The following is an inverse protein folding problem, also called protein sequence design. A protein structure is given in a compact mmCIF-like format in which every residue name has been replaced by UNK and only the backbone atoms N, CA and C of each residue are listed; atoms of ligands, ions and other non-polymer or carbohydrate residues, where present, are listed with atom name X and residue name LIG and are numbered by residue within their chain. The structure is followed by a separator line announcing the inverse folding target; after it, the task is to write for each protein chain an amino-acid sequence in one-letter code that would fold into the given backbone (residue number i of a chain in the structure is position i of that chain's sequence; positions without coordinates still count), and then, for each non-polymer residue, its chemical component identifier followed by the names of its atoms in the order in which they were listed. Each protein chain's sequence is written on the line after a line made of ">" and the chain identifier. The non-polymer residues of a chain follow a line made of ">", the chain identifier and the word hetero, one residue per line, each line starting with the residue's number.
data_IF_312429993128
#
_entry.id   IF_312429993128
#
_cell.length_a   1.000
_cell.length_b   1.000
_cell.length_c   1.000
_cell.angle_alpha   90.00
_cell.angle_beta   90.00
_cell.angle_gamma   90.00
#
_symmetry.space_group_name_H-M   'P 1'
#
loop_
_entity.id
_entity.type
_entity.pdbx_description
1 polymer ?
#
# COMPACT_ATOMS: atom_id res chain seq x y z
N UNK A 1 -33.00 10.27 21.25
CA UNK A 1 -33.25 8.99 21.69
C UNK A 1 -33.67 7.91 20.62
N UNK A 2 -33.49 7.13 20.32
CA UNK A 2 -33.87 6.27 19.34
C UNK A 2 -34.29 5.08 20.34
N UNK A 3 -35.51 4.76 20.01
CA UNK A 3 -36.37 3.64 21.20
C UNK A 3 -35.84 2.43 20.80
N UNK A 4 -35.68 1.72 22.24
CA UNK A 4 -35.48 -0.01 22.02
C UNK A 4 -35.98 -0.58 20.88
N UNK A 5 -35.19 -0.93 20.55
CA UNK A 5 -35.51 -1.63 18.78
C UNK A 5 -36.36 -0.94 17.66
N UNK A 6 -35.77 0.58 17.30
CA UNK A 6 -36.17 1.08 16.36
C UNK A 6 -35.03 1.93 15.90
N UNK A 7 -35.17 1.36 14.47
CA UNK A 7 -33.90 1.45 13.73
C UNK A 7 -34.52 2.61 12.30
N UNK A 8 -33.00 2.84 11.60
CA UNK A 8 -33.77 3.69 10.39
C UNK A 8 -32.91 2.94 9.36
N UNK A 9 -33.53 3.28 8.07
CA UNK A 9 -33.04 2.26 7.14
C UNK A 9 -32.15 3.31 6.54
N UNK A 10 -30.61 2.73 5.84
CA UNK A 10 -29.40 3.06 5.68
C UNK A 10 -29.65 4.03 4.52
N UNK A 11 -30.65 3.44 3.33
CA UNK A 11 -30.95 3.97 1.53
C UNK A 11 -32.07 5.02 2.12
N UNK A 12 -33.00 4.88 2.86
CA UNK A 12 -34.48 5.67 2.39
C UNK A 12 -34.27 6.63 3.39
N UNK A 13 -33.64 6.74 4.77
CA UNK A 13 -33.81 7.44 6.29
C UNK A 13 -35.25 6.98 6.81
N UNK A 14 -35.68 6.46 6.12
CA UNK A 14 -37.08 6.20 6.47
C UNK A 14 -37.43 5.02 8.39
N UNK A 15 -37.85 5.59 9.08
CA UNK A 15 -37.59 4.97 10.59
C UNK A 15 -38.54 3.95 10.45
N UNK A 16 -37.82 2.19 11.00
CA UNK A 16 -38.37 1.01 10.84
C UNK A 16 -38.30 0.51 12.11
N UNK A 17 -39.08 -0.52 12.87
CA UNK A 17 -39.28 -1.19 14.16
C UNK A 17 -39.13 -2.36 13.25
N UNK A 18 -38.27 -3.21 14.88
CA UNK A 18 -38.60 -4.68 15.08
C UNK A 18 -40.06 -5.60 15.13
N UNK A 19 -39.87 -6.62 14.10
CA UNK A 19 -41.06 -7.18 13.98
C UNK A 19 -40.79 -7.91 15.70
N UNK A 20 -42.38 -8.05 16.30
CA UNK A 20 -41.61 -8.49 17.70
C UNK A 20 -42.11 -10.07 17.90
N UNK A 21 -42.01 -10.89 16.64
CA UNK A 21 -41.76 -11.90 16.56
C UNK A 21 -40.20 -12.08 15.96
N UNK A 22 -39.43 -10.77 16.28
CA UNK A 22 -37.87 -11.22 15.92
C UNK A 22 -37.39 -11.88 16.81
N UNK A 23 -35.99 -12.36 16.82
CA UNK A 23 -35.23 -12.88 18.13
C UNK A 23 -34.54 -12.04 19.09
N UNK A 24 -34.29 -10.70 17.93
CA UNK A 24 -34.08 -9.92 18.63
C UNK A 24 -34.71 -8.77 19.39
N UNK A 25 -35.70 -9.48 19.06
CA UNK A 25 -36.86 -8.27 20.21
C UNK A 25 -37.01 -8.62 21.39
N UNK A 26 -36.54 -7.71 22.20
CA UNK A 26 -35.83 -8.34 24.10
C UNK A 26 -34.92 -8.66 24.53
N UNK A 27 -33.98 -9.05 23.57
CA UNK A 27 -33.00 -8.39 23.27
C UNK A 27 -32.25 -7.27 24.13
N UNK A 28 -31.71 -8.07 25.56
CA UNK A 28 -31.72 -6.25 26.81
C UNK A 28 -30.64 -6.11 26.27
N UNK A 29 -29.95 -5.65 25.09
CA UNK A 29 -29.36 -4.86 24.29
C UNK A 29 -29.57 -4.91 22.79
N UNK A 30 -29.44 -3.50 21.96
CA UNK A 30 -29.69 -2.89 21.05
C UNK A 30 -28.55 -3.43 19.91
N UNK A 31 -28.18 -3.99 18.84
CA UNK A 31 -27.25 -4.00 18.11
C UNK A 31 -26.86 -2.55 17.47
N UNK A 32 -26.01 -2.25 16.79
CA UNK A 32 -26.03 -0.70 16.15
C UNK A 32 -26.32 -0.96 14.83
N UNK A 33 -26.10 -1.99 14.22
CA UNK A 33 -26.37 -2.40 13.27
C UNK A 33 -26.90 -3.75 12.55
N UNK A 34 -28.26 -4.08 11.77
CA UNK A 34 -28.65 -5.30 11.31
C UNK A 34 -29.51 -5.01 10.08
N UNK A 35 -29.79 -6.17 9.64
CA UNK A 35 -30.05 -6.38 8.22
C UNK A 35 -31.21 -7.42 8.37
N UNK A 36 -32.36 -6.94 7.21
CA UNK A 36 -33.58 -7.83 7.55
C UNK A 36 -34.23 -8.50 6.36
N UNK A 37 -35.08 -9.54 6.50
CA UNK A 37 -35.64 -10.13 4.94
C UNK A 37 -36.25 -9.49 4.40
N UNK A 38 -37.21 -9.19 5.10
CA UNK A 38 -38.59 -8.50 4.49
C UNK A 38 -39.15 -7.07 5.64
N UNK A 39 -39.55 -6.36 4.49
CA UNK A 39 -39.87 -5.32 5.65
C UNK A 39 -41.58 -4.95 5.30
N UNK A 40 -42.27 -5.15 6.37
CA UNK A 40 -43.60 -5.10 6.13
C UNK A 40 -44.19 -3.86 6.49
N UNK A 41 -45.08 -3.52 5.50
CA UNK A 41 -45.52 -2.15 5.41
C UNK A 41 -47.26 -2.05 5.93
N UNK A 42 -47.33 -1.32 7.58
CA UNK A 42 -48.26 -1.57 8.30
C UNK A 42 -48.89 0.11 8.65
N UNK A 43 -49.00 0.74 9.48
CA UNK A 43 -49.26 1.83 10.03
C UNK A 43 -47.78 2.14 10.58
N UNK A 44 -46.49 1.09 10.64
CA UNK A 44 -45.32 0.94 10.99
C UNK A 44 -44.87 0.29 10.25
N UNK A 45 -43.49 0.99 9.87
CA UNK A 45 -42.91 -0.06 9.09
C UNK A 45 -42.22 -1.27 9.71
N UNK A 46 -42.47 -2.76 9.80
CA UNK A 46 -41.69 -3.62 10.86
C UNK A 46 -41.20 -4.64 10.31
N UNK A 47 -39.70 -4.76 10.66
CA UNK A 47 -38.36 -5.68 9.63
C UNK A 47 -38.84 -6.72 10.23
N UNK A 48 -38.45 -8.10 9.54
CA UNK A 48 -39.31 -9.66 10.03
C UNK A 48 -37.48 -10.66 9.35
N UNK A 49 -37.13 -11.31 10.14
CA UNK A 49 -36.11 -11.65 10.20
C UNK A 49 -34.73 -11.30 10.02
N UNK A 50 -34.43 -10.44 11.29
CA UNK A 50 -33.74 -9.19 11.46
C UNK A 50 -32.48 -10.48 12.15
N UNK A 51 -31.19 -9.95 11.38
CA UNK A 51 -29.84 -10.18 11.96
C UNK A 51 -29.08 -9.15 12.64
N UNK A 52 -28.31 -9.44 13.55
CA UNK A 52 -27.29 -8.49 14.08
C UNK A 52 -25.90 -8.22 12.93
N UNK A 53 -25.46 -7.55 12.60
CA UNK A 53 -24.61 -7.18 11.73
C UNK A 53 -23.33 -5.83 12.44
N UNK A 54 -21.63 -6.05 12.28
CA UNK A 54 -21.08 -5.63 12.02
C UNK A 54 -21.00 -4.63 10.33
N UNK A 55 -21.36 -3.32 11.09
CA UNK A 55 -21.22 -2.20 9.71
C UNK A 55 -19.52 -2.22 8.67
N UNK A 56 -18.84 -2.69 9.51
CA UNK A 56 -17.62 -2.59 8.57
C UNK A 56 -17.58 -3.87 7.76
N UNK A 57 -18.37 -4.94 7.64
CA UNK A 57 -18.60 -6.21 7.21
C UNK A 57 -19.62 -5.48 5.32
N UNK A 58 -20.48 -4.21 5.72
CA UNK A 58 -21.55 -3.75 4.83
C UNK A 58 -20.13 -3.26 4.24
N UNK A 59 -19.36 -2.70 4.56
CA UNK A 59 -18.64 -1.39 3.70
C UNK A 59 -17.51 -2.44 2.91
N UNK A 60 -17.56 -3.84 3.06
CA UNK A 60 -16.56 -4.61 2.62
C UNK A 60 -17.35 -5.44 1.53
N UNK A 61 -18.47 -5.82 2.24
CA UNK A 61 -18.97 -6.48 0.94
C UNK A 61 -19.92 -5.97 0.13
N UNK A 62 -20.07 -4.19 0.14
CA UNK A 62 -20.42 -3.31 -0.53
C UNK A 62 -20.29 -2.08 -0.64
N UNK A 63 -18.98 -2.02 -1.32
CA UNK A 63 -18.23 -0.63 -1.00
C UNK A 63 -19.05 0.33 -2.03
N UNK A 64 -19.82 0.05 -2.63
CA UNK A 64 -20.53 0.73 -3.90
C UNK A 64 -21.51 1.64 -3.51
N UNK A 65 -22.16 1.01 -1.94
CA UNK A 65 -22.97 1.38 -1.32
C UNK A 65 -23.18 2.38 -0.11
N UNK A 66 -21.92 1.64 0.50
CA UNK A 66 -21.32 1.74 2.48
C UNK A 66 -19.91 2.54 2.12
N UNK A 67 -19.71 3.00 3.07
CA UNK A 67 -18.19 4.13 3.61
C UNK A 67 -18.43 3.85 4.96
N UNK A 68 -17.32 3.66 5.66
CA UNK A 68 -17.60 3.72 7.37
C UNK A 68 -16.61 5.03 7.20
N UNK A 69 -17.53 5.59 7.86
CA UNK A 69 -16.76 7.46 8.13
C UNK A 69 -16.80 6.89 9.83
N UNK A 70 -15.52 7.13 9.82
CA UNK A 70 -14.60 7.07 11.45
C UNK A 70 -15.02 8.27 12.35
N UNK A 71 -15.94 8.48 13.12
CA UNK A 71 -16.13 9.52 14.03
C UNK A 71 -15.14 9.73 14.76
N UNK A 72 -13.87 10.05 14.21
CA UNK A 72 -12.96 10.40 15.00
C UNK A 72 -11.72 11.24 14.12
N UNK A 73 -12.05 10.91 12.75
CA UNK A 73 -10.63 11.53 12.36
C UNK A 73 -11.23 13.41 11.61
N UNK A 74 -11.01 14.04 12.17
CA UNK A 74 -11.30 15.70 11.77
C UNK A 74 -10.70 15.99 10.63
N UNK A 75 -11.41 17.13 9.58
CA UNK A 75 -11.16 17.17 8.65
C UNK A 75 -9.30 17.16 8.51
N UNK A 76 -8.88 17.66 9.63
CA UNK A 76 -7.21 17.95 9.88
C UNK A 76 -6.35 16.36 10.55
N UNK A 77 -7.02 15.40 10.63
CA UNK A 77 -6.42 14.18 11.09
C UNK A 77 -6.14 13.18 9.19
N UNK A 78 -7.53 13.81 8.85
CA UNK A 78 -7.60 12.87 7.42
C UNK A 78 -6.34 14.12 6.44
N UNK A 79 -6.22 15.15 6.94
CA UNK A 79 -4.94 15.82 6.01
C UNK A 79 -3.71 15.28 6.43
N UNK A 80 -3.29 15.49 7.62
CA UNK A 80 -2.08 14.91 8.42
C UNK A 80 -1.94 13.56 8.02
N UNK A 81 -2.98 12.33 8.04
CA UNK A 81 -2.62 10.96 7.23
C UNK A 81 -2.27 11.62 6.06
N UNK A 82 -2.94 12.40 4.86
CA UNK A 82 -2.68 12.27 3.68
C UNK A 82 -0.90 12.72 3.31
N UNK A 83 -0.96 13.57 4.23
CA UNK A 83 0.79 14.01 4.48
C UNK A 83 1.46 13.28 4.60
N UNK A 84 1.32 12.25 5.68
CA UNK A 84 2.66 11.47 6.04
C UNK A 84 2.48 10.39 4.58
N UNK A 85 1.35 9.43 4.46
CA UNK A 85 1.11 9.02 3.39
C UNK A 85 1.93 9.71 2.10
N UNK A 86 1.82 11.00 1.60
CA UNK A 86 2.67 11.57 0.81
C UNK A 86 4.02 11.43 0.99
N UNK A 87 4.62 11.85 2.29
CA UNK A 87 5.57 11.77 2.67
C UNK A 87 6.23 10.33 2.91
N UNK A 88 5.59 9.21 3.07
CA UNK A 88 5.99 7.97 2.60
C UNK A 88 6.18 7.58 2.08
N UNK A 89 5.54 7.89 0.56
CA UNK A 89 5.77 7.66 -0.74
C UNK A 89 7.15 8.19 -1.31
N UNK A 90 7.34 9.69 -1.34
CA UNK A 90 8.28 10.68 -1.20
C UNK A 90 9.51 9.93 -1.15
N UNK A 91 9.78 9.60 0.24
CA UNK A 91 11.11 8.43 0.43
C UNK A 91 11.40 7.30 -0.24
N UNK A 92 10.51 6.62 -0.51
CA UNK A 92 10.49 5.37 -1.24
C UNK A 92 10.50 5.50 -2.67
N UNK A 93 9.80 6.80 -3.35
CA UNK A 93 10.48 7.11 -5.05
C UNK A 93 12.29 7.65 -4.59
N UNK A 94 12.50 8.03 -3.51
CA UNK A 94 14.00 9.05 -3.76
C UNK A 94 14.80 7.43 -3.36
N UNK A 95 14.27 6.29 -2.41
CA UNK A 95 15.34 5.53 -2.32
C UNK A 95 15.47 4.56 -3.87
N UNK A 96 14.14 3.97 -4.07
CA UNK A 96 14.02 3.85 -6.12
C UNK A 96 14.98 4.57 -6.55
N UNK A 97 14.51 5.57 -6.92
CA UNK A 97 15.52 6.49 -7.81
C UNK A 97 16.96 6.30 -7.56
N UNK A 98 17.95 6.80 -6.22
CA UNK A 98 19.12 5.91 -5.86
C UNK A 98 19.63 4.78 -6.33
N UNK A 99 18.84 3.68 -6.16
CA UNK A 99 18.75 2.17 -6.45
C UNK A 99 19.05 2.02 -8.23
N UNK A 100 18.11 3.14 -8.77
CA UNK A 100 18.04 2.60 -10.21
C UNK A 100 19.56 3.68 -10.99
N UNK A 101 19.20 4.51 -10.18
CA UNK A 101 20.70 5.74 -10.60
C UNK A 101 22.00 4.85 -10.64
N UNK A 102 22.38 3.80 -9.18
CA UNK A 102 22.80 2.83 -8.53
C UNK A 102 23.20 2.19 -9.80
N UNK A 103 22.24 1.30 -9.99
CA UNK A 103 22.23 0.39 -11.26
C UNK A 103 22.91 0.46 -12.47
N UNK A 104 22.31 1.71 -13.06
CA UNK A 104 22.97 2.49 -14.16
C UNK A 104 23.84 2.75 -14.76
N UNK A 105 24.81 3.44 -13.03
CA UNK A 105 25.92 3.63 -13.20
C UNK A 105 27.09 2.18 -13.09
N UNK A 106 26.43 1.21 -12.39
CA UNK A 106 27.23 -0.16 -12.36
C UNK A 106 27.25 -0.81 -13.87
N UNK A 107 26.00 -0.52 -14.51
CA UNK A 107 26.15 -1.32 -15.94
C UNK A 107 27.05 -0.30 -17.26
N UNK A 108 27.00 1.30 -16.48
CA UNK A 108 27.59 2.02 -17.54
C UNK A 108 29.18 1.47 -17.28
N UNK A 109 29.73 1.40 -15.72
CA UNK A 109 31.04 1.30 -15.55
C UNK A 109 31.39 -0.03 -16.02
N UNK A 110 30.63 -0.82 -16.13
CA UNK A 110 30.92 -2.41 -16.47
C UNK A 110 31.07 -1.95 -17.68
N UNK A 111 30.21 -1.72 -18.84
CA UNK A 111 30.00 -1.57 -20.11
C UNK A 111 31.56 -0.67 -20.37
N UNK A 112 31.93 0.37 -19.67
CA UNK A 112 33.12 1.39 -20.20
C UNK A 112 34.11 0.38 -19.37
N UNK A 113 34.06 -0.65 -18.76
CA UNK A 113 35.20 -1.24 -18.70
C UNK A 113 35.77 -2.48 -19.60
N UNK A 114 34.41 -3.13 -20.01
CA UNK A 114 34.56 -4.03 -21.06
C UNK A 114 35.03 -3.34 -22.28
N UNK A 115 35.30 -2.21 -22.83
CA UNK A 115 35.70 -1.22 -23.89
C UNK A 115 37.21 -0.61 -23.52
N UNK A 116 37.51 -1.01 -22.19
CA UNK A 116 38.85 -0.41 -21.85
C UNK A 116 39.62 -1.69 -22.90
N UNK A 117 40.73 -1.71 -23.82
CA UNK A 117 41.34 -2.90 -24.10
C UNK A 117 42.45 -3.02 -23.39
N UNK A 118 43.19 -4.38 -23.36
CA UNK A 118 43.91 -5.09 -21.96
C UNK A 118 45.69 -4.54 -22.90
N UNK A 119 46.07 -3.80 -21.91
CA UNK A 119 47.67 -3.20 -22.93
C UNK A 119 48.10 -4.70 -23.03
N UNK A 120 48.77 -4.54 -24.53
CA UNK A 120 48.71 -5.58 -24.99
C UNK A 120 50.38 -5.25 -24.97
N UNK A 121 51.22 -6.29 -24.45
CA UNK A 121 52.62 -6.45 -24.04
C UNK A 121 52.86 -6.82 -25.22
N UNK A 122 53.44 -5.88 -26.10
CA UNK A 122 54.35 -5.95 -27.33
C UNK A 122 55.86 -6.60 -27.26
N UNK A 123 56.14 -7.72 -27.39
CA UNK A 123 57.30 -8.19 -27.79
C UNK A 123 58.37 -7.28 -28.10
N UNK A 124 59.45 -6.63 -27.92
CA UNK A 124 59.96 -5.80 -28.16
C UNK A 124 60.07 -4.53 -28.03
N UNK A 125 59.19 -4.01 -26.83
CA UNK A 125 59.06 -2.95 -26.25
C UNK A 125 60.04 -2.39 -25.46
N UNK A 126 60.66 -1.44 -25.44
CA UNK A 126 62.30 -1.14 -24.14
C UNK A 126 61.33 -0.32 -23.75
N UNK A 127 61.30 -0.95 -22.27
CA UNK A 127 60.96 0.30 -21.32
C UNK A 127 61.79 0.71 -20.88
N UNK A 128 61.54 2.03 -20.34
CA UNK A 128 63.21 3.19 -20.58
C UNK A 128 63.55 2.80 -19.33
N UNK A 129 62.61 2.35 -17.78
CA UNK A 129 62.97 2.27 -16.94
C UNK A 129 64.15 1.14 -16.70
N UNK A 130 64.24 0.24 -17.23
CA UNK A 130 64.94 -1.13 -17.48
C UNK A 130 66.17 -0.97 -18.49
N UNK A 131 67.29 -0.09 -17.97
CA UNK A 131 68.68 -0.43 -18.87
C UNK A 131 69.20 -1.76 -18.28
N UNK A 132 69.27 -2.28 -19.27
CA UNK A 132 70.17 -4.04 -18.89
C UNK A 132 71.41 -3.73 -18.81
N UNK A 133 72.47 -3.84 -18.12
CA UNK A 133 74.18 -3.77 -18.28
C UNK A 133 74.74 -4.68 -19.02
N UNK A 134 75.41 -3.93 -20.04
CA UNK A 134 75.99 -4.57 -21.54
C UNK A 134 77.21 -4.87 -20.64
N UNK A 135 77.47 -6.45 -20.83
CA UNK A 135 79.29 -7.02 -20.39
C UNK A 135 79.54 -7.41 -21.98
N UNK A 136 80.85 -6.76 -22.14
CA UNK A 136 81.74 -6.46 -23.29
C UNK A 136 82.32 -7.90 -23.62
N UNK A 137 82.33 -8.99 -24.09
CA UNK A 137 83.10 -9.87 -24.33
C UNK A 137 84.08 -10.23 -25.72
N UNK A 138 84.92 -10.00 -25.30
CA UNK A 138 86.48 -9.89 -26.37
C UNK A 138 87.07 -11.08 -26.86
N UNK A 139 86.52 -11.74 -27.83
CA UNK A 139 87.26 -13.07 -28.00
C UNK A 139 87.20 -12.92 -29.92
N UNK A 140 88.37 -12.87 -30.54
CA UNK A 140 89.41 -13.49 -30.47
C UNK A 140 89.37 -14.66 -32.12
N UNK A 141 90.14 -14.30 -33.01
CA UNK A 141 90.83 -14.86 -34.16
C UNK A 141 89.58 -14.55 -35.24
#
# INVERSE_FOLDING_TARGET
>A
LKGIGEYVNLRTGIPCFLHPTSALFGMGYTPDYVVYHELVMTAKEYMQCVTAVDGYWLAELGPMFYTVKESGSSRKENRIRALKDMETMEREMRDAQQQMDQQKAKEEAALRAQWKTPKIATPGRVDPTKSTPHRTGRFGL
#
